data_IF_284740448110
#
_entry.id   IF_284740448110
#
_cell.length_a   1.000
_cell.length_b   1.000
_cell.length_c   1.000
_cell.angle_alpha   90.00
_cell.angle_beta   90.00
_cell.angle_gamma   90.00
#
_symmetry.space_group_name_H-M   'P 1'
#
loop_
_entity.id
_entity.type
_entity.pdbx_description
1 polymer ?
#
# COMPACT_ATOMS: atom_id res chain seq x y z
N UNK A 1 -0.71 6.57 -26.99
CA UNK A 1 0.27 7.31 -25.58
C UNK A 1 2.12 7.74 -26.67
N UNK A 2 1.73 9.09 -26.82
CA UNK A 2 3.18 9.62 -27.23
C UNK A 2 4.44 9.37 -26.40
N UNK A 3 4.98 8.54 -26.72
CA UNK A 3 6.08 8.51 -25.89
C UNK A 3 7.72 9.47 -25.98
N UNK A 4 7.27 10.17 -24.76
CA UNK A 4 8.38 11.53 -24.41
C UNK A 4 9.11 10.98 -24.40
N UNK A 5 10.37 11.22 -24.18
CA UNK A 5 12.13 10.48 -23.92
C UNK A 5 12.21 11.65 -23.10
N UNK A 6 12.26 11.09 -21.89
CA UNK A 6 12.88 12.04 -20.61
C UNK A 6 15.05 11.80 -21.06
N UNK A 7 15.08 12.82 -21.89
CA UNK A 7 16.68 12.91 -22.48
C UNK A 7 17.34 13.79 -21.08
N UNK A 8 17.18 13.56 -19.73
CA UNK A 8 17.79 14.24 -19.17
C UNK A 8 19.69 13.82 -18.60
N UNK A 9 19.92 12.90 -19.56
CA UNK A 9 21.43 12.82 -19.88
C UNK A 9 22.04 13.39 -21.03
N UNK A 10 21.16 13.99 -21.75
CA UNK A 10 21.56 14.93 -22.89
C UNK A 10 22.30 16.70 -22.05
N UNK A 11 23.33 16.58 -22.47
CA UNK A 11 23.94 17.96 -21.98
C UNK A 11 24.15 18.81 -23.28
N UNK A 12 23.57 18.77 -24.27
CA UNK A 12 22.97 20.20 -25.16
C UNK A 12 22.74 20.74 -24.45
N UNK A 13 21.95 22.51 -25.08
CA UNK A 13 21.24 22.91 -24.26
C UNK A 13 19.97 22.73 -24.64
N UNK A 14 18.79 22.30 -23.24
CA UNK A 14 17.34 22.25 -23.14
C UNK A 14 16.84 21.90 -24.34
N UNK A 15 16.87 22.70 -25.39
CA UNK A 15 15.93 23.04 -26.89
C UNK A 15 16.60 22.41 -27.40
N UNK A 16 17.66 21.69 -27.69
CA UNK A 16 18.33 20.71 -28.46
C UNK A 16 17.45 18.97 -28.25
N UNK A 17 17.42 18.75 -26.64
CA UNK A 17 17.27 17.27 -26.31
C UNK A 17 15.54 17.63 -26.58
N UNK A 18 14.40 19.20 -26.34
CA UNK A 18 13.53 18.90 -26.58
C UNK A 18 12.98 18.89 -28.04
N UNK A 19 13.98 18.69 -28.98
CA UNK A 19 13.24 18.95 -30.31
C UNK A 19 14.10 17.65 -30.63
N UNK A 20 14.37 16.59 -30.21
CA UNK A 20 14.98 15.43 -30.73
C UNK A 20 13.74 14.36 -30.03
N UNK A 21 13.32 14.88 -28.44
CA UNK A 21 12.38 13.96 -27.84
C UNK A 21 10.86 14.19 -28.83
N UNK A 22 10.48 15.30 -29.10
CA UNK A 22 9.02 15.32 -29.81
C UNK A 22 9.39 15.12 -31.06
N UNK A 23 10.63 14.92 -31.98
CA UNK A 23 10.38 14.99 -33.61
C UNK A 23 11.01 13.32 -33.80
N UNK A 24 11.50 12.75 -33.10
CA UNK A 24 11.90 11.53 -33.22
C UNK A 24 11.50 10.45 -31.96
N UNK A 25 11.29 9.01 -32.24
CA UNK A 25 11.07 8.15 -31.56
C UNK A 25 12.16 7.22 -31.32
N UNK A 26 12.07 6.72 -29.55
CA UNK A 26 13.37 6.24 -29.64
C UNK A 26 14.28 5.22 -30.09
N UNK A 27 13.31 3.95 -30.30
CA UNK A 27 13.69 3.00 -31.43
C UNK A 27 14.65 3.47 -32.91
N UNK A 28 13.95 4.44 -33.69
CA UNK A 28 14.53 5.51 -34.54
C UNK A 28 15.81 6.18 -34.22
N UNK A 29 15.82 6.96 -33.22
CA UNK A 29 17.18 7.49 -32.08
C UNK A 29 18.21 6.81 -32.30
N UNK A 30 18.06 5.73 -31.39
CA UNK A 30 19.30 4.80 -31.55
C UNK A 30 19.28 3.98 -32.80
N UNK A 31 18.55 3.38 -33.89
CA UNK A 31 19.18 3.31 -34.72
C UNK A 31 19.89 4.04 -36.36
N UNK A 32 19.24 5.36 -36.09
CA UNK A 32 20.37 6.45 -36.27
C UNK A 32 21.54 6.37 -35.64
N UNK A 33 21.33 6.13 -34.45
CA UNK A 33 22.95 6.10 -33.55
C UNK A 33 23.85 5.17 -33.74
N UNK A 34 23.38 3.61 -34.20
CA UNK A 34 23.80 2.58 -34.46
C UNK A 34 24.41 2.32 -35.73
N UNK A 35 23.57 2.77 -37.33
CA UNK A 35 24.36 3.10 -38.14
C UNK A 35 24.56 4.18 -38.73
N UNK A 36 25.09 5.11 -37.82
CA UNK A 36 25.92 6.75 -38.03
C UNK A 36 25.35 7.06 -39.10
N UNK A 37 24.21 7.85 -39.22
CA UNK A 37 23.16 8.23 -40.13
C UNK A 37 22.90 9.89 -39.44
N UNK A 38 23.69 10.65 -39.19
CA UNK A 38 23.34 12.17 -38.99
C UNK A 38 22.48 12.37 -40.12
N UNK A 39 22.04 11.97 -41.28
CA UNK A 39 21.23 12.77 -42.02
C UNK A 39 20.03 12.64 -41.99
N UNK A 40 19.85 11.35 -41.38
CA UNK A 40 18.43 10.96 -41.14
C UNK A 40 18.02 11.34 -39.90
N UNK A 41 18.74 11.98 -38.62
CA UNK A 41 18.38 12.73 -37.38
C UNK A 41 18.20 14.26 -37.94
N UNK A 42 18.85 15.02 -38.71
CA UNK A 42 18.68 15.80 -39.53
C UNK A 42 17.45 16.39 -40.29
N UNK A 43 17.17 15.08 -40.86
CA UNK A 43 15.94 15.48 -41.52
C UNK A 43 14.55 15.43 -40.58
N UNK A 44 14.63 14.60 -39.71
CA UNK A 44 13.46 14.23 -38.34
C UNK A 44 13.49 15.53 -37.53
N UNK A 45 14.97 15.94 -37.47
CA UNK A 45 14.34 17.41 -36.45
C UNK A 45 15.17 18.24 -36.50
N UNK A 46 14.99 18.75 -37.67
CA UNK A 46 15.38 19.88 -38.26
C UNK A 46 16.62 20.71 -37.56
N UNK A 47 17.73 20.08 -36.81
CA UNK A 47 18.84 20.18 -36.35
C UNK A 47 20.04 20.27 -37.69
N UNK A 48 21.05 21.55 -37.35
CA UNK A 48 21.99 21.34 -38.55
C UNK A 48 23.12 20.06 -38.28
N UNK A 49 23.72 19.81 -39.37
CA UNK A 49 24.15 18.32 -39.65
C UNK A 49 25.42 18.43 -38.47
N UNK A 50 26.29 19.11 -38.48
CA UNK A 50 27.30 19.30 -37.55
C UNK A 50 26.56 18.59 -36.10
N UNK A 51 25.39 19.52 -36.02
CA UNK A 51 24.93 19.30 -34.45
C UNK A 51 24.33 17.83 -34.06
N UNK A 52 24.24 17.65 -35.10
CA UNK A 52 23.13 15.92 -35.52
C UNK A 52 24.37 14.90 -35.09
N UNK A 53 25.87 15.34 -35.92
CA UNK A 53 26.67 14.37 -36.00
C UNK A 53 27.33 14.54 -34.66
N UNK A 54 27.97 15.94 -33.99
CA UNK A 54 28.32 15.72 -32.27
C UNK A 54 26.98 15.13 -31.44
N UNK A 55 25.65 15.20 -31.66
CA UNK A 55 24.68 14.29 -30.92
C UNK A 55 25.55 12.92 -31.04
N UNK A 56 25.34 12.37 -32.54
CA UNK A 56 25.69 10.97 -32.30
C UNK A 56 26.99 10.23 -31.70
N UNK A 57 27.84 11.22 -32.08
CA UNK A 57 29.44 10.60 -31.26
C UNK A 57 28.74 10.76 -29.96
N UNK A 58 28.34 11.96 -28.95
CA UNK A 58 28.10 11.46 -28.29
C UNK A 58 27.53 10.75 -27.38
N UNK A 59 26.61 10.32 -27.82
CA UNK A 59 25.63 9.05 -27.80
C UNK A 59 25.99 7.77 -28.02
N UNK A 60 26.75 7.42 -28.98
CA UNK A 60 27.78 6.15 -29.45
C UNK A 60 28.99 6.22 -27.89
N UNK A 61 29.83 7.43 -27.69
CA UNK A 61 30.54 7.54 -26.33
C UNK A 61 29.52 6.76 -24.65
N UNK A 62 28.22 6.95 -24.83
CA UNK A 62 28.09 6.40 -23.59
C UNK A 62 28.07 4.81 -23.77
N UNK A 63 28.41 4.51 -24.76
CA UNK A 63 27.71 2.76 -24.72
C UNK A 63 26.67 2.24 -25.40
N UNK A 64 26.71 0.63 -25.19
CA UNK A 64 25.37 0.22 -25.95
C UNK A 64 24.37 -0.05 -25.08
N UNK A 65 24.69 -0.10 -23.47
CA UNK A 65 24.11 -0.45 -22.33
C UNK A 65 23.01 0.51 -22.62
N UNK A 66 23.57 1.89 -22.36
CA UNK A 66 22.34 3.39 -22.16
C UNK A 66 22.02 3.50 -23.73
N UNK A 67 22.43 3.37 -24.17
CA UNK A 67 21.56 4.03 -25.56
C UNK A 67 20.78 2.46 -25.63
N UNK A 68 20.38 1.20 -25.44
CA UNK A 68 19.22 0.69 -25.08
C UNK A 68 18.26 0.83 -24.41
N UNK A 69 18.87 1.38 -23.17
CA UNK A 69 17.80 2.11 -22.29
C UNK A 69 17.05 3.27 -22.62
N UNK A 70 17.36 3.79 -23.48
CA UNK A 70 16.21 4.22 -24.48
C UNK A 70 15.14 3.84 -25.24
N UNK A 71 15.15 3.03 -25.28
CA UNK A 71 14.28 1.43 -26.17
C UNK A 71 13.55 1.26 -24.89
N UNK A 72 14.05 1.08 -23.63
CA UNK A 72 13.02 0.31 -22.66
C UNK A 72 12.07 1.39 -22.12
N UNK A 73 10.85 0.80 -21.88
CA UNK A 73 9.77 1.45 -21.15
C UNK A 73 9.96 0.70 -20.00
N UNK A 74 9.44 0.96 -18.78
CA UNK A 74 9.19 0.93 -17.70
C UNK A 74 7.65 0.90 -17.12
N UNK A 75 6.86 -0.24 -17.85
CA UNK A 75 5.78 -0.84 -17.85
C UNK A 75 5.28 -1.24 -16.38
N UNK A 76 4.84 -0.39 -15.25
CA UNK A 76 4.49 -1.10 -14.20
C UNK A 76 3.13 -1.99 -14.18
N UNK A 77 3.23 -2.84 -13.33
CA UNK A 77 1.56 -3.82 -13.05
C UNK A 77 0.70 -2.77 -12.45
N UNK A 78 -0.60 -2.47 -13.00
CA UNK A 78 -1.54 -1.69 -12.15
C UNK A 78 -2.34 -2.44 -11.50
N UNK A 79 -1.96 -2.76 -10.25
CA UNK A 79 -3.57 -3.66 -9.81
C UNK A 79 -5.13 -3.13 -9.55
N UNK A 80 -6.09 -4.16 -10.09
CA UNK A 80 -7.13 -3.32 -10.30
C UNK A 80 -7.92 -4.31 -8.78
N UNK A 81 -8.28 -3.68 -8.25
CA UNK A 81 -9.14 -4.68 -7.01
C UNK A 81 -10.81 -4.10 -7.09
N UNK A 82 -11.59 -4.90 -6.63
CA UNK A 82 -12.59 -5.52 -7.41
C UNK A 82 -13.53 -6.20 -5.84
N UNK A 83 -14.14 -5.24 -5.40
CA UNK A 83 -15.19 -5.80 -4.12
C UNK A 83 -16.58 -6.67 -4.71
N UNK A 84 -16.66 -7.83 -4.11
CA UNK A 84 -18.74 -8.03 -4.13
C UNK A 84 -18.97 -7.50 -2.98
N UNK A 85 -20.11 -7.08 -3.06
CA UNK A 85 -20.51 -5.84 -1.73
C UNK A 85 -21.92 -6.63 -1.38
N UNK A 86 -22.80 -7.10 -2.12
CA UNK A 86 -23.97 -7.74 -2.23
C UNK A 86 -24.08 -8.84 -3.39
N UNK A 87 -24.69 -9.95 -3.09
CA UNK A 87 -24.68 -10.58 -4.47
C UNK A 87 -24.91 -10.15 -5.64
N UNK A 88 -24.47 -10.39 -6.81
CA UNK A 88 -24.31 -9.76 -7.92
C UNK A 88 -23.82 -8.40 -8.26
N UNK A 89 -23.47 -7.37 -7.09
CA UNK A 89 -23.27 -5.95 -7.08
C UNK A 89 -21.63 -5.92 -6.66
N UNK A 90 -20.58 -5.59 -7.64
CA UNK A 90 -19.40 -5.79 -7.85
C UNK A 90 -18.95 -4.38 -7.91
N UNK A 91 -17.97 -3.50 -6.88
CA UNK A 91 -17.41 -2.32 -7.06
C UNK A 91 -16.00 -2.39 -7.25
N UNK A 92 -15.50 -1.28 -7.45
CA UNK A 92 -14.35 -1.08 -7.40
C UNK A 92 -13.79 -0.36 -6.31
N UNK A 93 -12.29 -0.40 -6.00
CA UNK A 93 -12.03 -0.31 -4.82
C UNK A 93 -12.22 1.31 -4.58
N UNK A 94 -11.82 2.08 -5.39
CA UNK A 94 -12.17 3.24 -5.38
C UNK A 94 -13.71 4.00 -4.84
N UNK A 95 -14.71 2.96 -5.63
CA UNK A 95 -16.06 3.06 -5.32
C UNK A 95 -16.39 2.78 -3.83
N UNK A 96 -15.67 1.96 -3.26
CA UNK A 96 -15.97 1.67 -1.78
C UNK A 96 -15.75 2.87 -1.00
N UNK A 97 -16.83 2.20 0.35
CA UNK A 97 -16.63 2.93 1.69
C UNK A 97 -15.21 3.11 2.12
N UNK A 98 -14.91 4.24 3.47
CA UNK A 98 -13.82 4.19 3.66
C UNK A 98 -13.37 2.33 4.73
N UNK A 99 -14.41 2.57 5.34
CA UNK A 99 -14.42 1.01 5.98
C UNK A 99 -14.18 0.52 5.20
N UNK A 100 -15.13 -0.39 4.27
CA UNK A 100 -14.42 -1.66 3.81
C UNK A 100 -13.57 -1.00 3.04
N UNK A 101 -12.95 -0.21 2.83
CA UNK A 101 -11.31 -0.08 1.81
C UNK A 101 -10.14 -0.77 2.85
N UNK A 102 -10.42 -0.38 4.12
CA UNK A 102 -9.58 -0.67 5.41
C UNK A 102 -10.33 -2.43 5.40
N UNK A 103 -10.93 -2.67 5.76
CA UNK A 103 -11.19 -4.20 5.84
C UNK A 103 -10.71 -4.92 4.79
N UNK A 104 -10.43 -4.15 3.58
CA UNK A 104 -9.76 -5.27 2.38
C UNK A 104 -8.32 -4.91 2.82
N UNK A 105 -7.68 -4.00 2.84
CA UNK A 105 -6.44 -3.75 2.89
C UNK A 105 -5.71 -4.74 4.06
N UNK A 106 -6.28 -5.01 5.47
CA UNK A 106 -6.02 -5.66 6.44
C UNK A 106 -6.25 -6.60 6.12
N UNK A 107 -7.34 -7.50 5.53
CA UNK A 107 -7.61 -8.88 4.71
C UNK A 107 -6.56 -9.18 3.49
N UNK A 108 -5.88 -8.19 2.82
CA UNK A 108 -4.67 -8.62 2.18
C UNK A 108 -3.39 -8.54 2.84
N UNK A 109 -3.21 -7.69 4.08
CA UNK A 109 -2.08 -7.98 4.85
C UNK A 109 -2.31 -9.14 5.74
N UNK A 110 -3.29 -9.77 5.97
CA UNK A 110 -3.14 -10.88 6.94
C UNK A 110 -2.67 -12.18 6.00
N UNK A 111 -3.43 -11.92 4.73
CA UNK A 111 -2.93 -13.20 3.71
C UNK A 111 -1.67 -13.36 3.31
N UNK A 112 -1.11 -12.27 3.03
CA UNK A 112 0.42 -11.83 2.78
C UNK A 112 1.46 -11.93 3.91
N UNK A 113 2.58 -12.54 3.94
CA UNK A 113 3.46 -12.44 4.93
C UNK A 113 3.78 -13.26 5.84
N UNK A 114 4.93 -13.29 6.63
CA UNK A 114 5.14 -13.75 8.02
C UNK A 114 5.18 -12.60 9.19
N UNK A 115 5.67 -11.39 8.69
CA UNK A 115 6.04 -10.46 9.65
C UNK A 115 5.03 -10.42 10.40
N UNK A 116 5.29 -9.47 11.53
CA UNK A 116 4.39 -8.71 12.62
C UNK A 116 3.14 -8.07 12.15
N UNK A 117 1.62 -7.55 12.11
CA UNK A 117 0.67 -7.05 11.80
C UNK A 117 0.74 -6.31 12.98
N UNK A 118 0.29 -5.25 12.79
CA UNK A 118 0.31 -3.64 14.06
C UNK A 118 -0.60 -3.07 13.16
N UNK A 119 -1.66 -2.91 14.04
CA UNK A 119 -2.88 -2.36 13.68
C UNK A 119 -3.12 -1.67 14.85
N UNK A 120 -3.40 -0.31 14.55
CA UNK A 120 -3.58 1.04 15.84
C UNK A 120 -4.77 1.28 15.00
N UNK A 121 -6.05 1.57 16.16
CA UNK A 121 -7.19 1.80 16.34
C UNK A 121 -7.84 1.88 15.34
N UNK A 122 -7.98 0.07 14.76
CA UNK A 122 -8.67 -0.65 13.67
C UNK A 122 -10.60 0.04 13.68
N UNK A 123 -10.95 0.09 14.69
CA UNK A 123 -12.26 0.55 15.32
C UNK A 123 -12.28 2.16 14.47
N UNK A 124 -11.81 3.15 14.47
CA UNK A 124 -12.37 4.50 14.34
C UNK A 124 -12.82 5.04 12.64
N UNK A 125 -12.07 3.68 12.08
CA UNK A 125 -12.35 3.46 10.66
C UNK A 125 -12.98 2.68 9.98
N UNK A 126 -13.60 1.54 10.74
CA UNK A 126 -14.35 0.50 10.41
C UNK A 126 -15.77 0.41 10.63
N UNK A 127 -16.46 -0.29 9.16
CA UNK A 127 -17.96 -0.64 9.61
C UNK A 127 -18.14 -1.64 9.88
N UNK A 128 -18.88 -1.66 11.38
CA UNK A 128 -18.80 -2.42 12.20
C UNK A 128 -19.06 -4.19 11.99
N UNK A 129 -20.15 -4.14 11.10
CA UNK A 129 -20.75 -5.54 11.53
C UNK A 129 -20.08 -6.28 10.05
N UNK A 130 -19.56 -5.97 9.13
CA UNK A 130 -19.05 -6.55 8.10
C UNK A 130 -17.83 -7.11 8.23
N UNK A 131 -17.05 -6.01 8.67
CA UNK A 131 -15.30 -6.40 9.27
C UNK A 131 -15.58 -7.63 10.34
N UNK A 132 -16.56 -7.15 12.03
CA UNK A 132 -16.57 -8.44 12.60
C UNK A 132 -16.30 -9.69 12.23
N UNK A 133 -17.28 -10.22 11.08
CA UNK A 133 -16.95 -11.03 10.92
C UNK A 133 -16.19 -11.79 9.87
N UNK A 134 -16.02 -11.06 9.10
CA UNK A 134 -14.73 -11.60 7.81
C UNK A 134 -13.57 -11.11 8.47
N UNK A 135 -13.26 -10.07 9.51
CA UNK A 135 -12.16 -10.14 10.19
C UNK A 135 -11.42 -11.01 11.32
N UNK A 136 -12.71 -11.52 12.32
CA UNK A 136 -12.53 -12.01 13.20
C UNK A 136 -12.38 -13.38 12.78
N UNK A 137 -13.33 -14.32 11.89
CA UNK A 137 -13.08 -15.36 10.75
C UNK A 137 -11.58 -15.25 10.70
N UNK A 138 -10.94 -14.57 10.04
CA UNK A 138 -10.20 -14.81 9.61
C UNK A 138 -8.40 -14.85 10.61
N UNK A 139 -9.01 -14.29 11.33
CA UNK A 139 -8.21 -13.60 12.59
C UNK A 139 -8.08 -15.53 13.16
N UNK A 140 -9.20 -15.79 13.59
CA UNK A 140 -9.19 -17.37 13.60
C UNK A 140 -8.59 -18.16 12.62
N UNK A 141 -8.50 -18.41 11.46
CA UNK A 141 -8.11 -18.96 10.79
C UNK A 141 -6.44 -18.82 10.65
N UNK A 142 -6.10 -17.68 10.27
CA UNK A 142 -4.31 -17.45 10.53
C UNK A 142 -3.81 -17.72 11.99
N UNK A 143 -4.78 -17.53 12.91
CA UNK A 143 -4.24 -18.17 14.37
C UNK A 143 -3.12 -18.57 14.46
N UNK A 144 -3.25 -20.21 13.80
CA UNK A 144 -2.19 -21.21 13.80
C UNK A 144 -1.27 -20.73 13.34
N UNK A 145 -1.15 -20.02 11.84
CA UNK A 145 -0.04 -19.84 11.01
C UNK A 145 1.08 -18.37 11.12
N UNK A 146 0.31 -17.87 12.64
CA UNK A 146 1.30 -16.22 12.44
C UNK A 146 1.43 -15.82 13.95
N UNK A 147 2.41 -15.21 14.29
CA UNK A 147 2.42 -14.60 15.44
C UNK A 147 1.94 -13.12 15.32
N UNK A 148 0.92 -12.83 15.53
CA UNK A 148 0.23 -11.35 15.39
C UNK A 148 -0.20 -10.69 16.76
N UNK A 149 1.55 -9.82 16.70
CA UNK A 149 1.16 -9.06 18.28
C UNK A 149 0.65 -7.99 18.19
N UNK A 150 -0.47 -7.86 18.78
CA UNK A 150 -1.67 -7.21 18.47
C UNK A 150 -1.69 -5.94 19.72
N UNK A 151 -1.65 -4.59 19.13
CA UNK A 151 -2.55 -3.35 20.15
C UNK A 151 -3.51 -3.23 19.35
N UNK A 152 -4.29 -3.04 20.45
CA UNK A 152 -5.82 -2.97 19.89
C UNK A 152 -7.02 -2.16 21.17
N UNK A 153 -7.28 -0.38 20.94
CA UNK A 153 -8.22 0.01 21.46
C UNK A 153 -9.59 0.07 21.10
N UNK A 154 -10.15 -1.07 20.29
CA UNK A 154 -11.47 -1.94 20.23
C UNK A 154 -12.02 -2.30 21.30
N UNK A 155 -12.84 -2.59 22.23
CA UNK A 155 -13.12 -3.30 23.40
C UNK A 155 -13.66 -4.84 22.45
N UNK A 156 -14.71 -4.49 21.50
CA UNK A 156 -15.63 -5.70 21.00
C UNK A 156 -14.50 -6.82 19.96
N UNK A 157 -13.95 -5.99 19.15
CA UNK A 157 -12.88 -7.00 18.20
C UNK A 157 -11.75 -7.71 19.41
N UNK A 158 -11.09 -7.20 20.63
CA UNK A 158 -10.66 -7.78 21.59
C UNK A 158 -11.42 -8.92 22.43
N UNK A 159 -13.03 -9.16 22.79
CA UNK A 159 -13.74 -9.84 23.27
C UNK A 159 -13.96 -10.95 22.23
N UNK A 160 -14.16 -10.03 21.23
CA UNK A 160 -14.76 -11.48 19.65
C UNK A 160 -13.59 -12.16 19.20
N UNK A 161 -12.01 -11.89 19.11
CA UNK A 161 -11.12 -12.52 19.23
C UNK A 161 -10.46 -13.41 19.99
N UNK A 162 -10.00 -14.81 19.89
CA UNK A 162 -9.30 -15.12 21.27
C UNK A 162 -7.70 -14.39 21.02
N UNK A 163 -7.87 -13.35 22.13
CA UNK A 163 -6.15 -13.23 22.55
C UNK A 163 -5.68 -14.06 23.31
N UNK A 164 -4.33 -13.70 22.86
CA UNK A 164 -3.29 -15.48 23.57
C UNK A 164 -3.02 -14.03 24.67
N UNK A 165 -2.51 -13.08 24.45
CA UNK A 165 -1.70 -12.09 25.25
C UNK A 165 -2.07 -10.51 25.27
N UNK A 166 -3.04 -9.79 26.18
CA UNK A 166 -3.20 -8.66 27.04
C UNK A 166 -2.39 -8.25 27.57
N UNK A 167 -2.19 -6.69 27.39
CA UNK A 167 -1.79 -5.74 28.43
C UNK A 167 -2.86 -4.51 28.82
N UNK A 168 -2.90 -4.92 30.08
CA UNK A 168 -3.69 -3.52 30.82
C UNK A 168 -2.31 -2.48 31.15
N UNK A 169 -2.77 -1.46 31.06
CA UNK A 169 -2.27 -0.53 31.04
C UNK A 169 -3.00 0.22 32.11
N UNK A 170 -1.99 1.14 33.02
CA UNK A 170 -2.11 2.04 33.76
C UNK A 170 -1.20 3.19 33.87
N UNK A 171 -1.99 4.37 33.26
CA UNK A 171 -0.34 5.77 33.14
C UNK A 171 -1.29 7.02 34.21
N UNK A 172 0.03 7.46 34.67
CA UNK A 172 0.27 8.47 35.02
C UNK A 172 0.99 9.67 33.85
N UNK A 173 0.74 11.19 34.48
CA UNK A 173 1.09 11.56 33.48
C UNK A 173 2.35 11.72 32.99
N UNK A 174 3.61 11.03 33.90
CA UNK A 174 4.81 10.95 33.69
C UNK A 174 5.26 9.41 33.77
N UNK A 175 4.08 8.38 33.66
CA UNK A 175 4.43 7.03 33.33
C UNK A 175 3.64 6.15 33.20
N UNK A 176 3.31 4.56 32.19
CA UNK A 176 2.80 3.69 31.93
C UNK A 176 3.59 2.28 32.98
N UNK A 177 2.16 2.11 33.69
CA UNK A 177 2.85 0.92 34.35
C UNK A 177 1.78 -0.47 33.62
N UNK A 178 2.02 -1.62 33.39
CA UNK A 178 1.32 -2.98 33.25
C UNK A 178 0.90 -3.36 34.33
N UNK A 179 -0.52 -3.54 34.71
CA UNK A 179 -1.18 -4.05 35.80
C UNK A 179 -1.72 -5.36 35.66
N UNK A 180 -2.18 -5.82 34.49
CA UNK A 180 -1.92 -7.22 33.92
C UNK A 180 -1.68 -7.49 32.79
N UNK A 181 -1.14 -8.35 32.37
CA UNK A 181 -0.38 -9.26 31.35
C UNK A 181 -1.10 -10.27 31.00
N UNK A 182 -1.74 -11.00 30.02
CA UNK A 182 -2.05 -12.44 29.29
C UNK A 182 -3.68 -12.78 28.86
N UNK A 183 -3.76 -13.76 28.43
CA UNK A 183 -4.93 -13.76 28.01
C UNK A 183 -6.38 -13.21 28.77
N UNK A 184 -7.35 -13.55 28.40
CA UNK A 184 -8.68 -12.95 28.75
C UNK A 184 -9.17 -13.76 29.79
N UNK A 185 -8.96 -15.39 29.66
CA UNK A 185 -9.20 -16.52 30.72
C UNK A 185 -8.13 -15.88 32.10
N UNK A 186 -7.63 -15.08 32.49
CA UNK A 186 -6.64 -14.41 33.37
C UNK A 186 -7.58 -14.00 34.11
N UNK A 187 -8.50 -14.05 35.48
CA UNK A 187 -9.24 -13.45 36.11
C UNK A 187 -8.80 -12.09 36.29
N UNK A 188 -7.59 -11.51 36.78
CA UNK A 188 -7.49 -10.32 36.81
C UNK A 188 -7.40 -9.39 35.36
N UNK A 189 -6.81 -10.00 34.30
CA UNK A 189 -6.99 -9.43 33.63
C UNK A 189 -8.59 -9.66 32.67
N UNK A 190 -9.20 -10.49 33.09
CA UNK A 190 -11.15 -10.49 32.93
C UNK A 190 -11.89 -9.13 33.17
N UNK A 191 -11.19 -8.98 35.06
CA UNK A 191 -11.48 -8.16 35.81
C UNK A 191 -11.43 -6.94 35.62
N UNK A 192 -10.33 -6.28 34.98
CA UNK A 192 -9.36 -5.29 34.44
C UNK A 192 -10.43 -4.79 33.14
N UNK A 193 -10.18 -5.63 32.08
CA UNK A 193 -10.85 -5.55 31.08
C UNK A 193 -12.66 -4.89 31.10
N UNK A 194 -13.21 -5.85 32.12
CA UNK A 194 -14.69 -5.78 32.12
C UNK A 194 -14.70 -4.33 32.85
N UNK A 195 -13.75 -3.94 33.54
CA UNK A 195 -13.70 -2.66 34.40
C UNK A 195 -13.82 -1.16 33.30
N UNK A 196 -12.44 -1.44 32.60
CA UNK A 196 -12.03 -0.38 31.86
C UNK A 196 -12.82 -0.23 30.40
N UNK A 197 -13.03 -1.39 30.01
CA UNK A 197 -13.77 -1.08 28.92
C UNK A 197 -15.67 -1.79 28.96
N UNK A 198 -16.54 -1.98 29.90
CA UNK A 198 -17.81 -2.02 30.08
C UNK A 198 -17.91 -1.28 31.62
N UNK A 199 -17.14 -0.24 32.17
CA UNK A 199 -17.61 0.17 33.38
C UNK A 199 -17.49 -0.61 34.35
N UNK A 200 -17.34 -1.57 34.91
CA UNK A 200 -17.69 -2.99 35.51
C UNK A 200 -18.69 -3.78 35.39
N UNK A 201 -18.80 -4.88 36.11
CA UNK A 201 -19.67 -5.63 35.95
C UNK A 201 -21.64 -4.97 36.03
N UNK A 202 -21.59 -4.27 36.88
CA UNK A 202 -22.93 -3.69 37.50
C UNK A 202 -23.31 -3.21 35.96
N UNK A 203 -22.19 -2.47 35.28
CA UNK A 203 -22.81 -1.61 34.43
C UNK A 203 -22.94 -2.41 32.52
N UNK A 204 -22.07 -3.47 32.97
CA UNK A 204 -21.90 -3.81 31.86
C UNK A 204 -23.64 -5.41 31.75
N UNK A 205 -23.96 -5.63 32.94
CA UNK A 205 -25.23 -6.34 32.98
C UNK A 205 -26.42 -5.43 32.96
N UNK A 206 -26.63 -3.74 32.94
CA UNK A 206 -27.44 -2.96 32.78
C UNK A 206 -27.63 -3.17 31.55
N UNK A 207 -26.78 -2.61 30.38
CA UNK A 207 -26.84 -2.65 29.27
C UNK A 207 -26.88 -3.79 28.32
N UNK A 208 -26.57 -5.45 29.09
CA UNK A 208 -27.08 -6.50 28.38
C UNK A 208 -28.44 -6.68 28.78
N UNK A 209 -29.20 -6.25 29.78
CA UNK A 209 -30.36 -6.36 30.47
C UNK A 209 -31.59 -5.25 28.77
N UNK A 210 -30.62 -3.93 28.63
CA UNK A 210 -31.42 -2.61 27.58
C UNK A 210 -31.63 -3.74 26.39
N UNK A 211 -30.14 -4.23 25.92
CA UNK A 211 -30.25 -4.61 24.74
C UNK A 211 -30.79 -5.96 24.24
N UNK A 212 -30.69 -6.75 24.95
CA UNK A 212 -31.37 -8.04 24.55
C UNK A 212 -32.86 -8.26 25.52
N UNK A 213 -33.71 -6.84 25.55
CA UNK A 213 -34.98 -6.65 26.28
C UNK A 213 -35.74 -6.82 24.99
#
# INVERSE_FOLDING_TARGET
VMHRVRLSFLNPSFRTASKVCDAIEPCNLVQAVLKDQPEMLAGNTGLYPELTKTLIEHLQSRGLEELHKLETVHLPDKPEISFEVEAGTVKSFNELSVGMKITIIVSLAMMEGRAPLIIDQPEDSLDTQFIYEEIVRRLREEKERRQSSRLTMLTSLWLATPSYLSFVLDASADKGVIKSEGGIDRPDTNRLLLLHLEGGPEAFELRAQKYLR
#
